data_IF_337561911545
#
_entry.id   IF_337561911545
#
_cell.length_a   1.000
_cell.length_b   1.000
_cell.length_c   1.000
_cell.angle_alpha   90.00
_cell.angle_beta   90.00
_cell.angle_gamma   90.00
#
_symmetry.space_group_name_H-M   'P 1'
#
loop_
_entity.id
_entity.type
_entity.pdbx_description
1 polymer ?
#
# COMPACT_ATOMS: atom_id res chain seq x y z
N UNK A 1 7.24 11.20 -21.38
CA UNK A 1 6.39 10.89 -19.70
C UNK A 1 7.20 11.61 -18.89
N UNK A 2 6.42 12.79 -17.93
CA UNK A 2 6.57 13.20 -16.72
C UNK A 2 6.81 12.61 -15.66
N UNK A 3 7.84 13.03 -14.63
CA UNK A 3 8.38 12.67 -13.34
C UNK A 3 7.30 11.90 -12.51
N UNK A 4 5.73 13.15 -12.02
CA UNK A 4 4.81 12.63 -11.73
C UNK A 4 3.97 11.06 -12.48
N UNK A 5 3.81 10.99 -13.84
CA UNK A 5 3.43 10.10 -14.40
C UNK A 5 3.95 8.79 -14.05
N UNK A 6 5.25 8.69 -14.14
CA UNK A 6 6.18 7.62 -13.81
C UNK A 6 6.29 6.96 -12.16
N UNK A 7 6.05 8.20 -11.34
CA UNK A 7 5.45 7.68 -10.02
C UNK A 7 4.25 7.53 -9.61
N UNK A 8 3.33 8.09 -10.23
CA UNK A 8 1.80 7.54 -10.40
C UNK A 8 1.96 5.81 -10.89
N UNK A 9 2.70 5.63 -12.33
CA UNK A 9 2.95 4.49 -12.69
C UNK A 9 3.35 3.36 -11.82
N UNK A 10 4.16 3.71 -11.19
CA UNK A 10 5.00 2.89 -9.92
C UNK A 10 4.29 2.47 -8.99
N UNK A 11 3.18 2.79 -8.30
CA UNK A 11 2.21 3.04 -7.72
C UNK A 11 1.16 2.07 -7.94
N UNK A 12 1.12 2.29 -9.44
CA UNK A 12 -0.34 1.53 -9.90
C UNK A 12 0.47 -0.09 -10.28
N UNK A 13 1.47 0.34 -10.52
CA UNK A 13 2.29 -1.38 -10.70
C UNK A 13 2.19 -2.60 -9.42
N UNK A 14 2.16 -1.90 -8.42
CA UNK A 14 2.36 -2.06 -7.15
C UNK A 14 1.52 -3.26 -6.86
N UNK A 15 -0.03 -3.06 -7.97
CA UNK A 15 -0.88 -4.34 -7.70
C UNK A 15 -0.98 -5.45 -8.61
N UNK A 16 0.46 -5.80 -9.52
CA UNK A 16 1.08 -6.52 -9.94
C UNK A 16 1.01 -7.98 -8.96
N UNK A 17 1.21 -7.40 -7.68
CA UNK A 17 1.92 -8.30 -6.50
C UNK A 17 1.14 -9.47 -6.31
N UNK A 18 -0.65 -8.81 -6.05
CA UNK A 18 -1.94 -9.58 -6.45
C UNK A 18 -1.83 -11.04 -6.89
N UNK A 19 -1.17 -10.71 -7.82
CA UNK A 19 -1.09 -12.06 -9.19
C UNK A 19 -0.26 -13.45 -8.52
N UNK A 20 1.10 -13.15 -7.88
CA UNK A 20 1.80 -14.16 -7.28
C UNK A 20 1.10 -14.47 -5.57
N UNK A 21 0.31 -13.61 -5.44
CA UNK A 21 -0.41 -13.98 -4.12
C UNK A 21 -1.54 -15.33 -4.56
N UNK A 22 -2.11 -14.94 -5.66
CA UNK A 22 -3.25 -15.35 -6.05
C UNK A 22 -2.74 -16.71 -6.42
N UNK A 23 -1.65 -16.90 -7.16
CA UNK A 23 -1.09 -18.04 -7.84
C UNK A 23 -0.38 -18.94 -6.60
N UNK A 24 0.04 -18.50 -5.63
CA UNK A 24 0.89 -19.23 -4.69
C UNK A 24 -0.38 -19.78 -3.71
N UNK A 25 -1.44 -18.77 -3.48
CA UNK A 25 -2.89 -19.57 -2.72
C UNK A 25 -3.81 -20.83 -3.48
N UNK A 26 -3.27 -20.44 -5.53
CA UNK A 26 -4.05 -21.63 -6.64
C UNK A 26 -3.42 -22.84 -5.91
N UNK A 27 -1.73 -22.63 -5.79
CA UNK A 27 -1.12 -24.14 -5.37
C UNK A 27 -0.45 -24.42 -4.54
N UNK A 28 -1.74 -24.28 -3.35
CA UNK A 28 -1.73 -24.69 -1.80
C UNK A 28 -2.32 -26.01 -2.00
N UNK A 29 -1.44 -27.02 -1.68
CA UNK A 29 -1.95 -28.60 -1.72
C UNK A 29 -3.24 -29.09 -0.86
N UNK A 30 -3.61 -28.14 0.10
CA UNK A 30 -5.38 -27.65 0.34
C UNK A 30 -5.81 -26.88 0.23
N UNK A 31 -7.34 -26.69 0.30
CA UNK A 31 -8.07 -25.66 -0.20
C UNK A 31 -7.35 -24.21 0.87
N UNK A 32 -7.06 -23.44 0.06
CA UNK A 32 -6.62 -22.19 0.53
C UNK A 32 -7.76 -21.46 0.75
N UNK A 33 -7.33 -21.17 2.27
CA UNK A 33 -8.70 -20.20 3.18
C UNK A 33 -8.06 -18.50 3.49
N UNK A 34 -8.51 -17.62 2.31
CA UNK A 34 -8.65 -16.24 2.54
C UNK A 34 -8.96 -15.49 3.82
N UNK A 35 -9.63 -16.27 4.89
CA UNK A 35 -10.37 -15.76 6.01
C UNK A 35 -8.75 -16.24 7.44
N UNK A 36 -8.20 -17.68 6.96
CA UNK A 36 -7.55 -18.40 8.28
C UNK A 36 -6.39 -18.15 7.40
N UNK A 37 -6.29 -18.55 6.19
CA UNK A 37 -3.98 -18.26 6.08
C UNK A 37 -3.95 -17.19 5.54
N UNK A 38 -2.70 -16.62 6.45
CA UNK A 38 -1.90 -15.46 6.49
C UNK A 38 -1.46 -15.38 5.45
N UNK A 39 -1.31 -14.01 4.99
CA UNK A 39 -0.74 -13.46 3.91
C UNK A 39 0.87 -14.00 4.02
N UNK A 40 1.51 -13.71 4.96
CA UNK A 40 2.62 -14.14 5.81
C UNK A 40 2.93 -15.75 5.44
N UNK A 41 1.79 -16.62 5.34
CA UNK A 41 2.16 -18.19 5.47
C UNK A 41 2.27 -18.33 3.56
N UNK A 42 1.69 -17.28 2.62
CA UNK A 42 2.48 -17.57 1.58
C UNK A 42 3.75 -17.19 1.10
N UNK A 43 4.55 -16.68 2.13
CA UNK A 43 5.80 -16.24 1.63
C UNK A 43 6.86 -17.67 2.79
N UNK A 44 5.98 -18.41 3.44
CA UNK A 44 7.05 -19.80 4.51
C UNK A 44 7.33 -20.79 3.06
N UNK A 45 8.86 -20.81 3.29
CA UNK A 45 9.84 -21.78 2.62
C UNK A 45 9.69 -23.44 2.58
N UNK A 46 9.54 -23.60 3.34
CA UNK A 46 9.15 -25.33 3.71
C UNK A 46 7.53 -25.45 4.04
N UNK A 47 7.58 -27.10 3.98
CA UNK A 47 5.82 -27.66 4.29
C UNK A 47 6.16 -27.90 5.66
N UNK A 48 5.08 -27.28 6.51
CA UNK A 48 5.13 -28.15 7.94
C UNK A 48 4.03 -27.66 8.88
N UNK A 49 3.98 -28.33 10.23
CA UNK A 49 2.74 -27.29 10.84
C UNK A 49 3.75 -26.61 11.89
N UNK A 50 3.41 -25.13 11.75
CA UNK A 50 4.75 -23.82 12.70
C UNK A 50 3.03 -23.57 14.12
N UNK A 51 4.15 -23.57 14.73
CA UNK A 51 2.98 -23.06 16.28
C UNK A 51 3.50 -21.56 15.87
N UNK A 52 2.53 -20.96 16.20
CA UNK A 52 1.85 -19.23 15.87
C UNK A 52 1.99 -18.81 16.88
N UNK A 53 2.36 -19.58 18.03
CA UNK A 53 1.76 -18.52 19.46
C UNK A 53 0.29 -18.32 19.87
N UNK A 54 -1.17 -19.17 19.12
CA UNK A 54 -1.54 -19.39 19.54
C UNK A 54 -2.60 -20.93 19.71
N UNK A 55 -3.06 -20.93 20.44
CA UNK A 55 -3.49 -22.60 20.82
C UNK A 55 -4.05 -23.33 19.71
N UNK A 56 -3.70 -23.14 18.21
CA UNK A 56 -3.90 -23.49 16.90
C UNK A 56 -2.13 -23.56 16.01
N UNK A 57 -1.95 -24.77 15.77
CA UNK A 57 -0.92 -25.18 15.20
C UNK A 57 -1.19 -24.68 13.65
N UNK A 58 -0.51 -23.88 12.91
CA UNK A 58 -1.34 -24.06 11.61
C UNK A 58 -0.33 -24.47 10.68
N UNK A 59 -0.88 -25.61 9.44
CA UNK A 59 -0.49 -26.36 8.44
C UNK A 59 -0.31 -26.08 7.48
N UNK A 60 1.16 -25.39 7.00
CA UNK A 60 1.64 -24.19 6.09
C UNK A 60 2.02 -25.26 4.73
N UNK A 61 1.90 -24.79 3.63
CA UNK A 61 2.54 -25.33 2.36
C UNK A 61 2.51 -24.81 1.39
N UNK A 62 3.29 -23.69 0.83
CA UNK A 62 3.35 -22.54 0.09
C UNK A 62 4.27 -23.11 -1.13
N UNK A 63 4.33 -23.79 -1.84
CA UNK A 63 5.10 -24.39 -3.31
C UNK A 63 6.01 -22.79 -4.25
N UNK A 64 4.97 -21.95 -4.02
CA UNK A 64 5.09 -21.07 -4.72
C UNK A 64 5.69 -19.67 -3.89
N UNK A 65 6.52 -19.88 -2.37
CA UNK A 65 6.67 -18.58 -1.69
C UNK A 65 7.84 -17.72 -2.41
N UNK A 66 8.55 -18.04 -3.67
CA UNK A 66 9.77 -17.28 -4.27
C UNK A 66 8.95 -16.20 -5.08
N UNK A 67 7.77 -16.71 -5.52
CA UNK A 67 7.05 -15.72 -6.12
C UNK A 67 5.95 -14.52 -5.22
N UNK A 68 6.06 -15.19 -4.27
CA UNK A 68 4.50 -14.21 -3.19
C UNK A 68 5.94 -13.63 -2.67
N UNK A 69 7.23 -13.89 -2.20
CA UNK A 69 7.92 -13.35 -1.44
C UNK A 69 8.78 -11.82 -2.54
N UNK A 70 9.21 -12.53 -4.11
CA UNK A 70 10.03 -11.94 -4.48
C UNK A 70 9.01 -10.41 -5.20
N UNK A 71 7.22 -10.68 -5.41
CA UNK A 71 6.08 -9.87 -5.59
C UNK A 71 6.15 -9.01 -4.31
N UNK A 72 6.32 -9.56 -3.13
CA UNK A 72 6.23 -7.94 -2.01
C UNK A 72 7.81 -7.73 -1.87
N UNK A 73 8.68 -8.02 -2.38
CA UNK A 73 9.76 -6.91 -2.47
C UNK A 73 9.87 -5.83 -3.68
N UNK A 74 9.54 -6.48 -4.40
CA UNK A 74 8.81 -5.54 -6.07
C UNK A 74 7.91 -4.73 -5.46
N UNK A 75 6.77 -5.16 -4.54
CA UNK A 75 5.65 -3.97 -4.23
C UNK A 75 6.33 -3.03 -3.33
N UNK A 76 7.09 -3.50 -2.14
CA UNK A 76 7.73 -2.24 -1.07
C UNK A 76 8.84 -1.48 -2.33
N UNK A 77 9.80 -1.58 -3.57
CA UNK A 77 10.52 -0.75 -3.79
C UNK A 77 9.74 0.08 -4.80
N UNK A 78 8.90 -0.69 -5.39
CA UNK A 78 7.54 0.43 -6.50
C UNK A 78 6.87 1.27 -5.54
N UNK A 79 6.32 1.04 -4.34
CA UNK A 79 5.89 1.79 -3.27
C UNK A 79 7.44 3.36 -3.04
N UNK A 80 7.85 2.93 -3.02
CA UNK A 80 9.43 3.65 -2.34
C UNK A 80 9.51 4.29 -3.44
N UNK A 81 9.60 3.74 -4.34
CA UNK A 81 10.26 4.50 -6.10
C UNK A 81 8.89 5.61 -6.41
N UNK A 82 7.50 4.96 -6.05
CA UNK A 82 6.84 6.50 -6.51
C UNK A 82 6.72 7.18 -5.98
N UNK A 83 7.04 6.80 -4.25
CA UNK A 83 7.11 8.16 -3.21
C UNK A 83 8.49 9.39 -3.49
N UNK A 84 9.79 8.46 -3.95
CA UNK A 84 10.80 9.52 -4.47
C UNK A 84 10.21 10.21 -5.45
N UNK A 85 9.41 9.65 -6.71
CA UNK A 85 9.66 10.39 -7.74
C UNK A 85 8.29 11.26 -7.39
N UNK A 86 7.16 11.51 -6.56
CA UNK A 86 6.36 12.13 -6.13
C UNK A 86 6.67 13.01 -5.27
N UNK A 87 7.69 13.42 -4.92
CA UNK A 87 8.04 13.81 -3.12
C UNK A 87 7.99 15.13 -3.36
N UNK A 88 7.77 15.73 -4.93
CA UNK A 88 7.61 17.99 -5.00
C UNK A 88 6.37 18.15 -5.89
N UNK A 89 5.37 17.22 -5.65
CA UNK A 89 4.05 17.07 -6.52
C UNK A 89 2.90 18.40 -5.56
N UNK A 90 2.97 18.13 -4.13
CA UNK A 90 1.52 18.11 -3.40
C UNK A 90 1.28 19.70 -2.95
N UNK A 91 0.02 20.00 -3.00
CA UNK A 91 0.32 21.37 -3.15
C UNK A 91 0.42 22.06 -1.51
N UNK A 92 1.05 21.65 -0.06
CA UNK A 92 1.52 21.87 1.00
C UNK A 92 2.85 21.06 0.60
N UNK A 93 3.56 21.46 0.08
CA UNK A 93 5.31 21.34 0.07
C UNK A 93 5.91 20.03 0.84
N UNK A 94 5.94 20.49 2.33
CA UNK A 94 6.74 20.16 3.25
C UNK A 94 6.31 19.07 4.03
N UNK A 95 4.62 19.35 4.29
CA UNK A 95 3.75 18.19 4.46
C UNK A 95 3.69 17.05 3.37
N UNK A 96 3.83 17.63 2.22
CA UNK A 96 3.56 16.53 0.70
C UNK A 96 5.35 15.40 1.31
N UNK A 97 6.16 16.41 1.69
CA UNK A 97 7.72 15.88 1.22
C UNK A 97 7.76 14.89 2.53
N UNK A 98 6.80 15.07 3.55
CA UNK A 98 7.11 14.22 4.75
C UNK A 98 6.30 12.88 5.01
N UNK A 99 5.60 12.83 4.25
CA UNK A 99 4.61 11.91 3.18
C UNK A 99 5.37 10.76 2.70
N UNK A 100 5.89 11.66 1.73
CA UNK A 100 6.79 10.46 0.53
C UNK A 100 8.00 10.13 1.40
N UNK A 101 8.67 10.74 2.33
CA UNK A 101 9.91 10.44 3.08
C UNK A 101 9.13 8.98 3.93
N UNK A 102 8.13 8.99 4.78
CA UNK A 102 7.36 7.99 5.52
C UNK A 102 6.63 6.91 4.56
N UNK A 103 6.43 6.93 3.50
CA UNK A 103 6.04 6.35 2.16
C UNK A 103 7.41 5.42 1.58
N UNK A 104 8.63 5.85 1.81
CA UNK A 104 9.59 5.28 1.08
C UNK A 104 10.32 4.55 2.16
N UNK A 105 10.28 5.30 3.78
CA UNK A 105 10.40 4.08 4.65
C UNK A 105 9.59 3.23 4.90
N UNK A 106 8.12 2.80 4.61
CA UNK A 106 7.20 1.87 4.83
C UNK A 106 7.29 1.34 3.12
N UNK A 107 7.65 1.59 2.38
CA UNK A 107 8.10 0.51 1.04
C UNK A 107 9.45 -0.41 1.00
N UNK A 108 10.24 0.41 2.08
CA UNK A 108 11.84 -0.48 2.58
C UNK A 108 11.25 -1.70 3.51
N UNK A 109 10.24 -0.96 4.10
CA UNK A 109 10.15 -2.31 4.78
C UNK A 109 9.12 -3.42 4.63
N UNK A 110 8.42 -2.62 3.67
CA UNK A 110 7.59 -3.90 2.73
C UNK A 110 8.20 -4.85 2.05
N UNK A 111 9.69 -4.39 1.39
CA UNK A 111 10.67 -5.06 0.77
C UNK A 111 11.35 -5.96 1.99
N UNK A 112 11.75 -5.81 2.96
CA UNK A 112 12.38 -6.33 4.04
C UNK A 112 11.20 -7.65 4.28
N UNK A 113 9.94 -7.16 4.55
CA UNK A 113 9.33 -8.60 4.99
C UNK A 113 9.25 -9.46 3.64
N UNK A 114 9.23 -9.44 2.20
CA UNK A 114 9.73 -10.27 1.27
C UNK A 114 10.73 -10.87 1.63
N UNK A 115 12.06 -10.31 1.94
CA UNK A 115 13.09 -10.51 2.17
C UNK A 115 13.44 -11.83 3.27
N UNK A 116 12.60 -11.55 4.08
CA UNK A 116 12.67 -12.35 5.98
C UNK A 116 11.36 -13.32 5.68
N UNK A 117 11.67 -14.51 5.19
CA UNK A 117 11.06 -15.40 5.17
C UNK A 117 10.60 -15.56 7.02
N UNK A 118 9.44 -16.31 6.90
CA UNK A 118 8.71 -16.20 8.34
C UNK A 118 9.10 -17.50 9.39
N UNK A 119 9.01 -18.33 8.55
CA UNK A 119 9.93 -19.78 8.80
C UNK A 119 11.64 -19.78 9.20
N UNK A 120 11.79 -18.70 8.40
CA UNK A 120 13.73 -18.84 8.57
C UNK A 120 13.89 -17.42 9.70
N UNK A 121 13.37 -16.58 9.52
CA UNK A 121 13.45 -15.21 9.98
C UNK A 121 12.46 -14.85 11.29
N UNK A 122 11.40 -15.50 11.86
CA UNK A 122 10.23 -15.33 12.20
C UNK A 122 10.51 -13.41 12.90
N UNK A 123 10.88 -13.81 14.06
CA UNK A 123 11.13 -12.77 14.84
C UNK A 123 11.79 -10.93 13.73
N UNK A 124 12.86 -11.36 13.52
CA UNK A 124 12.52 -9.76 11.98
C UNK A 124 11.54 -9.71 11.12
N UNK A 125 10.81 -10.83 10.93
CA UNK A 125 9.87 -10.58 9.96
C UNK A 125 8.82 -9.88 10.55
N UNK A 126 8.21 -10.54 11.72
CA UNK A 126 7.32 -9.71 12.80
C UNK A 126 7.64 -8.42 13.08
N UNK A 127 8.80 -7.92 13.53
CA UNK A 127 9.25 -6.77 14.04
C UNK A 127 8.69 -5.68 12.55
N UNK A 128 9.26 -6.47 11.48
CA UNK A 128 9.61 -5.17 10.21
C UNK A 128 7.65 -5.30 9.77
N UNK A 129 7.40 -6.60 9.92
CA UNK A 129 6.08 -6.10 9.25
C UNK A 129 4.71 -5.32 10.84
N UNK A 130 5.10 -5.20 12.15
CA UNK A 130 4.51 -4.75 12.95
C UNK A 130 4.85 -3.20 12.79
N UNK A 131 6.18 -3.37 12.24
CA UNK A 131 6.31 -1.50 12.25
C UNK A 131 5.64 -0.62 10.93
N UNK A 132 6.05 -1.36 9.83
CA UNK A 132 5.74 -1.16 9.21
C UNK A 132 3.93 -0.02 8.78
N UNK A 133 3.38 -0.54 9.28
CA UNK A 133 1.85 0.55 9.18
C UNK A 133 1.68 1.66 10.11
N UNK A 134 2.58 1.77 10.92
CA UNK A 134 2.84 3.15 11.41
C UNK A 134 3.38 4.13 10.51
N UNK A 135 4.59 3.81 9.67
CA UNK A 135 5.21 4.75 8.74
C UNK A 135 4.00 4.98 7.56
N UNK A 136 3.48 3.53 7.32
CA UNK A 136 2.23 3.79 6.40
C UNK A 136 1.22 4.94 6.60
N UNK A 137 0.89 4.85 7.96
CA UNK A 137 -0.48 5.51 8.56
C UNK A 137 0.21 6.83 8.76
N UNK A 138 0.97 7.09 8.79
CA UNK A 138 1.64 8.86 8.83
C UNK A 138 2.14 9.16 7.94
N UNK A 139 2.75 8.08 6.74
CA UNK A 139 2.16 8.88 5.59
C UNK A 139 1.35 8.80 4.79
N UNK A 140 0.23 8.33 5.03
CA UNK A 140 -1.11 8.58 4.35
C UNK A 140 -1.66 9.92 4.96
N UNK A 141 -1.66 9.84 6.61
CA UNK A 141 -2.54 10.83 7.08
C UNK A 141 -1.41 11.86 6.77
N UNK A 142 -0.14 12.68 6.70
CA UNK A 142 0.71 13.75 6.43
C UNK A 142 -0.22 14.12 4.67
N UNK A 143 -0.20 12.81 4.04
CA UNK A 143 -0.72 13.46 2.48
C UNK A 143 -1.91 13.84 2.20
N UNK A 144 -2.74 13.50 3.51
CA UNK A 144 -4.41 14.06 3.64
C UNK A 144 -4.16 15.54 3.73
N UNK A 145 -3.24 15.91 4.84
CA UNK A 145 -3.06 17.03 5.62
C UNK A 145 -2.41 17.94 4.00
N UNK A 146 -1.72 17.22 3.51
CA UNK A 146 -0.75 17.74 2.55
C UNK A 146 -1.77 18.70 1.27
N UNK A 147 -2.92 18.04 0.85
CA UNK A 147 -4.18 17.62 0.10
C UNK A 147 -5.04 18.41 0.55
N UNK A 148 -5.14 18.54 1.76
CA UNK A 148 -6.36 19.22 2.21
C UNK A 148 -7.20 20.68 2.10
N UNK A 149 -7.82 20.90 1.24
CA UNK A 149 -8.49 22.36 0.89
C UNK A 149 -8.10 22.21 -0.70
N UNK A 150 -7.65 20.88 -1.35
CA UNK A 150 -7.29 21.03 -2.77
C UNK A 150 -8.08 20.21 -3.78
N UNK A 151 -9.27 20.68 -4.56
CA UNK A 151 -10.47 20.35 -5.25
C UNK A 151 -9.70 19.13 -5.94
N UNK A 152 -8.74 19.74 -6.68
CA UNK A 152 -7.46 18.68 -7.83
C UNK A 152 -7.38 17.17 -7.00
N UNK A 153 -7.27 17.39 -6.02
CA UNK A 153 -6.32 16.26 -4.91
C UNK A 153 -7.76 15.69 -4.22
N UNK A 154 -9.16 16.22 -3.82
CA UNK A 154 -9.92 15.36 -2.98
C UNK A 154 -10.02 13.99 -3.49
N UNK A 155 -9.20 13.33 -4.71
CA UNK A 155 -10.03 11.79 -4.64
C UNK A 155 -8.67 11.31 -3.55
N UNK A 156 -7.29 11.64 -3.70
CA UNK A 156 -6.52 11.08 -3.00
C UNK A 156 -6.85 11.36 -1.51
N UNK A 157 -7.36 12.03 -1.11
CA UNK A 157 -7.83 12.52 0.56
C UNK A 157 -8.56 11.78 0.73
N UNK A 158 -9.46 11.50 -0.21
CA UNK A 158 -10.62 9.98 0.25
C UNK A 158 -10.37 8.89 0.33
N UNK A 159 -9.14 8.40 -0.84
CA UNK A 159 -9.11 6.82 -0.25
C UNK A 159 -7.23 7.14 0.58
N UNK A 160 -6.94 8.08 0.96
CA UNK A 160 -6.02 8.12 2.17
C UNK A 160 -6.60 8.01 3.57
N UNK A 161 -7.91 8.93 4.00
CA UNK A 161 -8.53 8.65 4.65
C UNK A 161 -9.34 7.10 4.75
N UNK A 162 -9.69 6.50 3.89
CA UNK A 162 -10.90 5.12 3.49
C UNK A 162 -9.17 4.22 4.15
N UNK A 163 -7.71 4.28 3.30
CA UNK A 163 -6.90 3.63 3.47
C UNK A 163 -6.26 3.44 4.81
N UNK A 164 -6.32 4.76 5.50
CA UNK A 164 -5.97 4.56 6.96
C UNK A 164 -7.26 4.07 7.80
N UNK A 165 -8.15 4.19 7.62
CA UNK A 165 -9.49 3.98 8.30
C UNK A 165 -9.34 2.14 8.58
N UNK A 166 -9.53 1.42 7.34
CA UNK A 166 -9.46 0.36 7.04
C UNK A 166 -8.05 -0.22 7.37
N UNK A 167 -7.00 0.22 7.65
CA UNK A 167 -6.18 -0.75 7.85
C UNK A 167 -5.81 -0.87 9.06
N UNK A 168 -6.30 0.59 9.92
CA UNK A 168 -6.24 0.52 11.41
C UNK A 168 -7.17 -0.32 12.00
N UNK A 169 -8.64 -0.42 11.07
CA UNK A 169 -9.63 -1.46 11.35
C UNK A 169 -8.90 -2.87 11.71
N UNK A 170 -8.27 -3.18 10.27
CA UNK A 170 -7.53 -4.65 10.23
C UNK A 170 -6.59 -4.94 11.05
N UNK A 171 -5.19 -4.06 10.90
CA UNK A 171 -4.36 -4.13 12.32
C UNK A 171 -4.84 -4.55 13.93
N UNK A 172 -5.94 -3.71 14.16
CA UNK A 172 -6.62 -4.16 15.75
C UNK A 172 -7.14 -5.60 15.87
N UNK A 173 -7.93 -5.97 14.56
CA UNK A 173 -8.79 -6.95 14.49
C UNK A 173 -7.59 -8.46 14.55
N UNK A 174 -6.21 -7.82 13.92
CA UNK A 174 -5.10 -8.88 13.73
C UNK A 174 -4.42 -9.02 14.95
N UNK A 175 -4.42 -7.83 15.52
CA UNK A 175 -3.76 -8.23 17.11
C UNK A 175 -4.30 -9.00 17.92
N UNK A 176 -5.58 -8.49 17.93
CA UNK A 176 -6.56 -8.95 18.61
C UNK A 176 -6.81 -10.64 18.53
N UNK A 177 -7.26 -10.58 17.28
CA UNK A 177 -6.71 -12.81 16.49
C UNK A 177 -5.63 -13.46 17.21
N UNK A 178 -4.76 -12.83 17.12
CA UNK A 178 -3.21 -13.27 17.35
C UNK A 178 -3.23 -13.40 18.93
N UNK A 179 -3.72 -12.66 19.69
CA UNK A 179 -3.85 -12.41 21.16
C UNK A 179 -4.91 -13.32 21.94
N UNK A 180 -5.79 -14.01 20.98
CA UNK A 180 -7.01 -15.23 21.09
C UNK A 180 -8.16 -14.16 21.17
N UNK A 181 -8.34 -12.98 20.67
CA UNK A 181 -9.66 -12.31 20.78
C UNK A 181 -10.19 -12.74 20.01
N UNK A 182 -11.30 -11.79 19.60
CA UNK A 182 -12.02 -11.84 18.41
C UNK A 182 -11.57 -10.76 17.42
N UNK A 183 -12.03 -12.06 16.15
CA UNK A 183 -11.44 -11.06 14.68
C UNK A 183 -13.29 -10.57 14.22
N UNK A 184 -13.94 -11.08 14.77
CA UNK A 184 -15.36 -10.28 14.18
C UNK A 184 -15.92 -11.57 12.76
N UNK A 185 -15.48 -12.66 12.95
CA UNK A 185 -15.64 -13.74 12.18
C UNK A 185 -15.34 -13.58 10.95
N UNK A 186 -14.32 -12.43 10.84
CA UNK A 186 -13.48 -12.60 9.76
C UNK A 186 -12.58 -13.13 8.95
N UNK A 187 -11.93 -13.86 10.44
CA UNK A 187 -10.45 -14.88 10.43
C UNK A 187 -9.22 -13.54 10.77
N UNK A 188 -8.32 -14.36 10.93
CA UNK A 188 -6.84 -13.98 11.02
C UNK A 188 -6.35 -13.73 9.55
N UNK A 189 -6.49 -14.19 8.73
CA UNK A 189 -5.76 -14.11 7.08
C UNK A 189 -6.87 -12.79 6.12
N UNK A 190 -7.85 -12.70 7.00
CA UNK A 190 -8.50 -11.48 6.28
C UNK A 190 -8.01 -10.26 7.04
N UNK A 191 -8.17 -10.30 8.50
CA UNK A 191 -7.92 -9.21 8.96
C UNK A 191 -6.40 -8.45 8.86
N UNK A 192 -5.73 -9.60 8.67
CA UNK A 192 -4.17 -9.01 8.53
C UNK A 192 -3.90 -8.65 6.71
N UNK A 193 -4.87 -8.80 6.17
CA UNK A 193 -4.85 -8.37 4.54
C UNK A 193 -5.53 -6.98 4.91
N UNK A 194 -6.55 -7.20 5.73
CA UNK A 194 -6.99 -5.39 5.52
C UNK A 194 -6.37 -4.53 6.07
N UNK A 195 -5.20 -4.99 7.31
CA UNK A 195 -3.73 -4.64 8.18
C UNK A 195 -2.85 -3.99 6.75
N UNK A 196 -2.27 -5.30 5.96
CA UNK A 196 -1.49 -5.00 5.22
C UNK A 196 -1.14 -4.44 3.87
N UNK A 197 -1.79 -5.23 3.05
CA UNK A 197 -2.91 -4.87 1.36
C UNK A 197 -3.43 -3.81 1.45
N UNK A 198 -4.11 -3.44 2.19
CA UNK A 198 -4.48 -1.79 2.14
C UNK A 198 -3.13 -1.16 1.53
N UNK A 199 -1.75 -0.79 1.57
CA UNK A 199 -1.25 -0.17 1.06
C UNK A 199 -0.95 -0.55 -0.26
N UNK A 200 -1.28 -1.21 -0.79
CA UNK A 200 -1.15 -2.17 -2.36
C UNK A 200 -2.30 -1.28 -2.73
N UNK A 201 -3.63 -1.85 -2.48
CA UNK A 201 -4.59 -1.22 -2.69
C UNK A 201 -4.69 0.43 -2.97
N UNK A 202 -4.22 0.69 -1.59
CA UNK A 202 -4.49 2.76 -1.63
C UNK A 202 -3.00 2.74 -2.97
N UNK A 203 -1.95 2.36 -3.02
CA UNK A 203 -1.07 3.23 -3.61
C UNK A 203 -1.73 2.52 -5.46
N UNK A 204 -2.32 1.32 -6.09
CA UNK A 204 -3.03 1.42 -7.04
C UNK A 204 -4.20 2.45 -6.76
N UNK A 205 -4.76 3.08 -5.71
CA UNK A 205 -5.85 4.04 -6.31
C UNK A 205 -5.33 5.66 -6.26
N UNK A 206 -4.46 5.62 -5.20
CA UNK A 206 -3.70 6.86 -5.88
C UNK A 206 -2.84 6.80 -6.91
N UNK A 207 -2.36 5.79 -7.52
CA UNK A 207 -1.45 6.22 -8.65
C UNK A 207 -2.67 6.90 -10.11
N UNK A 208 -3.89 5.98 -9.72
CA UNK A 208 -4.48 6.04 -10.79
C UNK A 208 -5.24 7.32 -10.96
N UNK A 209 -5.58 7.80 -9.88
CA UNK A 209 -5.78 9.50 -9.23
C UNK A 209 -4.90 10.17 -10.30
N UNK A 210 -3.44 9.97 -9.43
CA UNK A 210 -2.76 10.97 -10.53
C UNK A 210 -2.36 11.03 -11.72
N UNK A 211 -2.55 9.78 -12.38
CA UNK A 211 -2.59 9.39 -13.70
C UNK A 211 -3.67 10.19 -14.17
N UNK A 212 -4.71 10.38 -14.01
CA UNK A 212 -5.89 11.54 -14.22
C UNK A 212 -5.98 13.00 -14.30
N UNK A 213 -4.64 13.39 -13.17
CA UNK A 213 -4.59 14.79 -13.20
C UNK A 213 -4.18 15.41 -14.41
N UNK A 214 -4.29 16.58 -14.80
CA UNK A 214 -4.05 17.08 -16.05
C UNK A 214 -2.89 17.53 -16.33
N UNK A 215 -1.92 17.36 -17.47
CA UNK A 215 -0.48 17.54 -17.10
C UNK A 215 -0.21 19.31 -17.00
N UNK A 216 0.31 19.61 -16.01
CA UNK A 216 0.40 21.16 -15.89
C UNK A 216 1.12 21.59 -17.11
N UNK A 217 0.60 22.46 -18.34
CA UNK A 217 0.99 22.18 -19.52
C UNK A 217 -0.25 22.86 -20.70
N UNK A 218 -1.36 22.85 -20.69
CA UNK A 218 -1.83 23.28 -21.49
C UNK A 218 -3.61 24.17 -21.01
N UNK A 219 -2.80 25.13 -20.55
CA UNK A 219 -3.48 26.53 -20.79
C UNK A 219 -3.51 26.85 -22.04
N UNK A 220 -4.39 26.55 -22.89
CA UNK A 220 -5.12 27.22 -24.15
C UNK A 220 -5.21 28.84 -24.03
N UNK A 221 -4.21 29.18 -24.13
CA UNK A 221 -4.51 30.79 -24.23
C UNK A 221 -5.13 30.90 -25.46
N UNK A 222 -6.42 30.81 -26.08
CA UNK A 222 -7.58 31.45 -26.44
C UNK A 222 -8.98 31.18 -25.87
N UNK A 223 -9.63 32.70 -25.62
CA UNK A 223 -10.14 33.36 -26.57
C UNK A 223 -9.85 34.72 -25.75
N UNK A 224 -9.26 36.08 -26.23
CA UNK A 224 -9.62 37.35 -25.38
C UNK A 224 -9.92 38.15 -26.93
N UNK A 225 -11.12 38.12 -27.48
CA UNK A 225 -11.89 39.41 -28.55
C UNK A 225 -11.22 40.76 -27.74
N UNK A 226 -10.42 41.43 -28.22
CA UNK A 226 -10.11 42.74 -27.92
C UNK A 226 -11.33 43.44 -27.29
N UNK A 227 -11.06 44.46 -25.95
CA UNK A 227 -12.00 45.45 -25.81
C UNK A 227 -11.26 46.79 -26.59
N UNK A 228 -12.22 47.39 -27.49
CA UNK A 228 -11.71 48.60 -28.23
C UNK A 228 -12.22 49.30 -27.13
N UNK A 229 -10.71 50.10 -26.96
CA UNK A 229 -11.15 51.56 -25.73
C UNK A 229 -12.21 52.40 -26.41
N UNK A 230 -12.99 52.74 -25.64
CA UNK A 230 -13.85 54.20 -25.65
C UNK A 230 -13.19 55.62 -25.72
N UNK A 231 -13.39 56.57 -26.03
CA UNK A 231 -13.48 57.87 -25.99
C UNK A 231 -12.10 58.83 -26.62
N UNK A 232 -12.01 59.73 -27.84
CA UNK A 232 -12.06 60.75 -27.59
C UNK A 232 -13.38 62.14 -28.16
N UNK A 233 -13.91 62.73 -27.34
CA UNK A 233 -15.00 64.10 -27.86
C UNK A 233 -16.23 63.61 -28.51
#
# INVERSE_FOLDING_TARGET
>A
MTRTRWGALCWVLCAVTIVPQILAALQWPQTYSWSANLISDLGVTACGTYNVGTDVERAICSPWHLAANASTVANGLLTGAGAVLLFSVWPKLRQGQWAMALLVVGGVLVALVGLLPWDLYPAAHEVVALVQPFFQWAGMILLLLAVRGSARFSGIAVVSLAGVAVSVAGFTLFLSGVAGGPTLGLGLGAAERLAFDTLTLWSLAAGLLLLRLPAAGTTSTADAPGQLTSRRR
#
